data_IF_996641752422
#
_entry.id   IF_996641752422
#
_cell.length_a   1.000
_cell.length_b   1.000
_cell.length_c   1.000
_cell.angle_alpha   90.00
_cell.angle_beta   90.00
_cell.angle_gamma   90.00
#
_symmetry.space_group_name_H-M   'P 1'
#
loop_
_entity.id
_entity.type
_entity.pdbx_description
1 polymer ?
#
# COMPACT_ATOMS: atom_id res chain seq x y z
N UNK A 1 -7.53 16.99 -15.32
CA UNK A 1 -7.84 16.30 -14.45
C UNK A 1 -8.37 17.20 -13.08
N UNK A 2 -9.69 16.91 -12.37
CA UNK A 2 -10.66 17.12 -11.41
C UNK A 2 -9.97 16.40 -9.84
N UNK A 3 -10.03 17.44 -8.71
CA UNK A 3 -10.50 16.72 -7.64
C UNK A 3 -11.89 17.14 -7.14
N UNK A 4 -12.40 16.25 -6.19
CA UNK A 4 -13.85 16.51 -5.72
C UNK A 4 -13.19 15.78 -4.32
N UNK A 5 -13.91 16.56 -3.25
CA UNK A 5 -13.76 16.02 -2.05
C UNK A 5 -15.47 15.53 -1.02
N UNK A 6 -15.65 14.58 -0.88
CA UNK A 6 -16.92 14.03 0.04
C UNK A 6 -16.37 13.86 1.47
N UNK A 7 -17.45 13.89 2.07
CA UNK A 7 -17.29 12.73 3.24
C UNK A 7 -16.99 11.47 3.26
N UNK A 8 -16.42 10.47 3.58
CA UNK A 8 -15.90 8.86 3.79
C UNK A 8 -16.44 8.16 4.58
N UNK A 9 -16.64 8.83 6.24
CA UNK A 9 -17.58 8.51 6.92
C UNK A 9 -17.02 8.79 8.30
N UNK A 10 -17.09 8.41 9.49
CA UNK A 10 -16.80 8.56 10.90
C UNK A 10 -16.64 7.42 11.36
N UNK A 11 -15.51 7.29 13.04
CA UNK A 11 -14.88 6.78 13.49
C UNK A 11 -15.93 6.70 14.34
N UNK A 12 -15.77 5.34 15.40
CA UNK A 12 -16.43 5.57 16.94
C UNK A 12 -15.89 6.61 17.83
N UNK A 13 -15.48 7.26 17.56
CA UNK A 13 -14.59 8.28 18.41
C UNK A 13 -15.44 9.74 17.81
N UNK A 14 -16.24 9.38 17.12
CA UNK A 14 -16.45 10.92 15.73
C UNK A 14 -15.65 11.03 15.06
N UNK A 15 -14.16 11.16 15.01
CA UNK A 15 -13.34 11.54 13.77
C UNK A 15 -14.07 11.44 12.98
N UNK A 16 -14.15 11.99 11.45
CA UNK A 16 -13.98 12.24 10.06
C UNK A 16 -13.16 11.86 9.54
N UNK A 17 -13.96 10.86 8.27
CA UNK A 17 -12.89 10.67 7.20
C UNK A 17 -13.31 11.21 6.07
N UNK A 18 -12.41 11.82 5.18
CA UNK A 18 -12.58 12.65 3.86
C UNK A 18 -12.03 11.27 3.07
N UNK A 19 -13.25 11.50 1.55
CA UNK A 19 -12.96 10.79 -0.01
C UNK A 19 -12.30 12.28 -0.55
N UNK A 20 -10.88 11.66 -1.27
CA UNK A 20 -10.66 12.14 -2.54
C UNK A 20 -11.17 11.70 -3.75
N UNK A 21 -11.36 11.75 -4.34
CA UNK A 21 -11.74 11.53 -5.86
C UNK A 21 -11.17 12.22 -7.13
N UNK A 22 -10.11 11.36 -7.51
CA UNK A 22 -9.26 11.94 -8.52
C UNK A 22 -9.75 11.52 -10.05
N UNK A 23 -9.96 12.50 -11.17
CA UNK A 23 -10.79 11.90 -12.30
C UNK A 23 -9.59 12.34 -13.46
N UNK A 24 -9.19 11.83 -14.57
CA UNK A 24 -8.54 11.89 -15.30
C UNK A 24 -9.62 12.55 -16.60
N UNK A 25 -8.91 12.84 -17.70
CA UNK A 25 -9.90 13.41 -18.83
C UNK A 25 -10.41 11.65 -19.74
N UNK A 26 -9.56 11.50 -19.38
CA UNK A 26 -10.17 9.58 -19.92
C UNK A 26 -10.73 9.09 -19.56
N UNK A 27 -11.45 9.74 -18.18
CA UNK A 27 -12.50 8.50 -17.23
C UNK A 27 -11.86 7.28 -16.06
N UNK A 28 -10.69 7.79 -15.95
CA UNK A 28 -10.08 6.74 -15.23
C UNK A 28 -9.89 7.58 -13.63
N UNK A 29 -10.36 7.25 -12.56
CA UNK A 29 -11.00 7.77 -11.42
C UNK A 29 -10.24 6.86 -10.48
N UNK A 30 -9.17 7.33 -9.69
CA UNK A 30 -8.86 6.75 -8.12
C UNK A 30 -9.77 7.93 -7.32
N UNK A 31 -10.25 6.83 -6.13
CA UNK A 31 -10.87 7.56 -4.90
C UNK A 31 -10.05 6.96 -4.05
N UNK A 32 -9.47 8.35 -2.73
CA UNK A 32 -8.44 8.35 -1.89
C UNK A 32 -8.82 8.79 -0.63
N UNK A 33 -8.63 8.02 0.58
CA UNK A 33 -8.98 8.74 1.90
C UNK A 33 -8.01 9.15 2.70
N UNK A 34 -8.56 10.21 3.17
CA UNK A 34 -7.22 11.15 4.33
C UNK A 34 -6.66 10.21 5.78
N UNK A 35 -7.70 8.65 5.84
CA UNK A 35 -7.61 7.98 7.12
C UNK A 35 -6.79 7.01 6.16
N UNK A 36 -5.61 6.68 6.63
CA UNK A 36 -4.43 5.77 6.58
C UNK A 36 -3.91 5.87 4.70
N UNK A 37 -4.27 7.23 4.13
CA UNK A 37 -4.20 7.66 3.30
C UNK A 37 -4.25 6.57 2.28
N UNK A 38 -5.66 5.59 2.30
CA UNK A 38 -5.85 4.34 1.37
C UNK A 38 -6.45 4.46 0.18
N UNK A 39 -5.91 3.67 -0.97
CA UNK A 39 -6.32 3.90 -2.24
C UNK A 39 -8.23 3.26 -2.12
N UNK A 40 -8.84 3.79 -1.74
CA UNK A 40 -10.63 3.36 -1.98
C UNK A 40 -11.02 2.13 -2.64
N UNK A 41 -11.12 3.20 -4.19
CA UNK A 41 -11.68 2.38 -5.38
C UNK A 41 -10.39 3.12 -6.35
N UNK A 42 -10.55 1.92 -7.66
CA UNK A 42 -9.68 2.38 -8.73
C UNK A 42 -10.76 2.12 -9.59
N UNK A 43 -10.65 3.12 -10.64
CA UNK A 43 -12.07 3.02 -11.58
C UNK A 43 -11.49 3.01 -12.93
N UNK A 44 -11.05 1.77 -13.80
CA UNK A 44 -10.38 2.02 -15.16
C UNK A 44 -11.00 1.25 -15.82
N UNK A 45 -11.79 2.06 -17.26
CA UNK A 45 -12.14 2.02 -18.40
C UNK A 45 -11.84 0.51 -19.26
N UNK A 46 -12.30 -0.54 -19.41
CA UNK A 46 -12.26 -1.28 -20.62
C UNK A 46 -11.57 -0.90 -22.10
N UNK A 47 -11.67 -1.80 -22.84
CA UNK A 47 -11.41 -1.67 -24.61
C UNK A 47 -12.72 -1.18 -24.90
N UNK A 48 -13.82 -0.87 -24.49
CA UNK A 48 -15.08 -0.31 -24.53
C UNK A 48 -15.16 0.79 -23.96
N UNK A 49 -14.36 1.30 -23.19
CA UNK A 49 -14.71 2.19 -22.04
C UNK A 49 -15.78 2.16 -20.74
N UNK A 50 -15.87 1.44 -20.70
CA UNK A 50 -16.97 1.15 -19.39
C UNK A 50 -15.96 0.94 -18.15
N UNK A 51 -15.82 2.43 -17.01
CA UNK A 51 -14.81 1.58 -16.10
C UNK A 51 -15.39 0.67 -15.25
N UNK A 52 -14.74 0.02 -14.39
CA UNK A 52 -14.76 -0.95 -13.26
C UNK A 52 -13.86 -0.98 -11.99
N UNK A 53 -14.67 -1.00 -10.91
CA UNK A 53 -13.80 -1.07 -10.12
C UNK A 53 -12.34 -1.99 -9.91
N UNK A 54 -11.29 -1.63 -10.10
CA UNK A 54 -10.37 -2.87 -10.54
C UNK A 54 -9.74 -3.10 -8.94
N UNK A 55 -9.84 -2.78 -7.75
CA UNK A 55 -9.11 -2.91 -6.05
C UNK A 55 -9.96 -2.84 -5.44
N UNK A 56 -9.68 -4.24 -4.72
CA UNK A 56 -10.49 -4.72 -3.28
C UNK A 56 -10.35 -3.87 -1.94
N UNK A 57 -11.37 -3.49 -1.72
CA UNK A 57 -11.50 -2.61 -0.38
C UNK A 57 -12.76 -2.55 0.17
N UNK A 58 -13.37 -1.14 0.79
CA UNK A 58 -14.59 -1.25 1.76
C UNK A 58 -15.23 0.46 1.60
N UNK A 59 -16.66 0.33 1.78
CA UNK A 59 -17.38 1.04 1.13
C UNK A 59 -17.08 1.94 2.16
N UNK A 60 -16.81 2.44 3.32
CA UNK A 60 -16.44 3.25 4.07
C UNK A 60 -15.62 3.01 5.52
N UNK A 61 -14.99 4.20 5.84
CA UNK A 61 -14.29 4.46 7.32
C UNK A 61 -14.06 3.34 8.28
N UNK A 62 -14.78 2.50 8.20
CA UNK A 62 -15.26 1.89 9.61
C UNK A 62 -14.39 0.31 9.10
N UNK A 63 -14.88 0.12 8.01
CA UNK A 63 -14.11 -1.07 7.06
C UNK A 63 -12.67 -1.28 7.12
N UNK A 64 -12.45 0.28 6.81
CA UNK A 64 -10.73 0.20 7.05
C UNK A 64 -9.64 0.73 8.48
N UNK A 65 -10.83 0.77 9.44
CA UNK A 65 -10.50 0.96 10.51
C UNK A 65 -10.02 -0.50 11.42
N UNK A 66 -10.79 -1.74 10.63
CA UNK A 66 -10.63 -2.75 10.76
C UNK A 66 -10.04 -3.31 9.87
N UNK A 67 -9.91 -3.41 8.86
CA UNK A 67 -8.66 -3.67 7.50
C UNK A 67 -7.79 -5.33 7.75
N UNK A 68 -8.30 -5.86 7.92
CA UNK A 68 -7.32 -7.15 8.45
C UNK A 68 -6.39 -7.72 6.96
N UNK A 69 -6.22 -7.26 6.08
CA UNK A 69 -5.89 -7.62 4.79
C UNK A 69 -5.05 -6.27 4.29
N UNK A 70 -4.92 -4.94 4.86
CA UNK A 70 -4.44 -4.20 4.51
C UNK A 70 -4.86 -3.34 2.94
N UNK A 71 -5.89 -3.81 3.12
CA UNK A 71 -6.44 -3.26 1.45
C UNK A 71 -6.23 -1.69 1.33
N UNK A 72 -5.83 -1.51 -0.13
CA UNK A 72 -5.32 -0.53 -0.37
C UNK A 72 -4.32 0.55 0.19
N UNK A 73 -3.98 0.42 1.66
CA UNK A 73 -3.53 0.96 2.49
C UNK A 73 -1.85 0.99 2.31
N UNK A 74 -1.51 2.76 2.50
CA UNK A 74 -0.30 3.10 2.83
C UNK A 74 -0.02 3.10 3.88
N UNK A 75 1.75 1.82 3.57
CA UNK A 75 2.48 0.94 4.79
C UNK A 75 3.67 1.30 5.20
N UNK A 76 4.21 1.75 6.52
CA UNK A 76 4.75 2.34 6.70
C UNK A 76 5.67 2.08 8.52
N UNK A 77 6.38 2.41 9.10
CA UNK A 77 7.45 2.76 8.44
C UNK A 77 8.14 1.87 7.87
N UNK A 78 7.82 0.69 7.48
CA UNK A 78 8.78 -0.56 7.15
C UNK A 78 7.37 -1.44 6.78
N UNK A 79 7.60 -1.57 5.49
CA UNK A 79 6.72 -2.68 4.74
C UNK A 79 7.28 -3.97 4.68
N UNK A 80 6.32 -5.32 4.93
CA UNK A 80 6.90 -6.61 4.64
C UNK A 80 7.91 -6.63 6.46
N UNK A 81 8.27 -7.74 6.62
CA UNK A 81 8.60 -8.16 8.09
C UNK A 81 10.13 -7.88 8.41
N UNK A 82 10.35 -7.44 9.63
CA UNK A 82 11.17 -7.57 10.48
C UNK A 82 11.55 -8.50 11.38
N UNK A 83 13.08 -9.32 10.80
CA UNK A 83 13.02 -10.89 12.11
C UNK A 83 13.31 -10.08 13.23
N UNK A 84 12.96 -11.13 14.18
CA UNK A 84 13.14 -11.04 15.75
C UNK A 84 12.28 -9.89 15.99
N UNK A 85 11.74 -9.21 15.01
CA UNK A 85 11.28 -7.59 15.93
C UNK A 85 12.32 -6.90 15.99
N UNK A 86 13.70 -6.72 15.80
CA UNK A 86 14.23 -6.13 15.92
C UNK A 86 15.30 -5.52 15.02
N UNK A 87 16.13 -4.45 14.90
CA UNK A 87 17.54 -4.38 14.40
C UNK A 87 18.25 -3.79 14.88
N UNK A 88 19.71 -3.48 14.41
CA UNK A 88 20.79 -2.70 14.76
C UNK A 88 21.18 -1.38 14.05
N UNK A 89 20.84 -0.31 14.07
CA UNK A 89 21.49 0.61 13.53
C UNK A 89 22.19 1.98 14.08
N UNK A 90 23.74 1.87 14.03
CA UNK A 90 24.73 2.82 14.01
C UNK A 90 25.07 2.00 15.40
N UNK A 91 25.02 0.98 15.77
CA UNK A 91 25.29 0.01 16.93
C UNK A 91 24.57 0.20 17.98
N UNK A 92 23.23 0.72 17.84
CA UNK A 92 22.40 0.32 18.60
C UNK A 92 20.91 -0.11 17.90
N UNK A 93 20.79 -0.92 19.17
CA UNK A 93 19.73 -1.92 19.12
C UNK A 93 17.99 -1.35 19.41
N UNK A 94 17.29 -1.58 18.32
CA UNK A 94 15.93 -1.13 18.70
C UNK A 94 15.01 -2.37 18.49
N UNK A 95 14.07 -2.31 19.57
CA UNK A 95 13.30 -3.09 19.57
C UNK A 95 11.64 -2.38 18.93
N UNK A 96 11.12 -3.73 18.31
CA UNK A 96 9.74 -3.35 17.51
C UNK A 96 8.75 -4.20 17.87
N UNK A 97 7.48 -3.90 17.87
CA UNK A 97 6.13 -4.66 18.36
C UNK A 97 6.04 -6.08 17.92
N UNK A 98 5.96 -7.01 18.79
CA UNK A 98 6.23 -8.41 18.10
C UNK A 98 4.44 -8.76 17.36
N UNK A 99 4.51 -8.41 16.02
CA UNK A 99 2.71 -8.74 15.72
C UNK A 99 2.64 -9.72 14.44
N UNK A 100 3.95 -10.14 14.41
CA UNK A 100 3.44 -11.52 13.32
C UNK A 100 4.22 -12.54 13.72
N UNK A 101 3.84 -13.38 14.54
CA UNK A 101 4.76 -14.50 15.15
C UNK A 101 5.87 -14.03 15.91
N UNK A 102 7.27 -14.56 15.80
CA UNK A 102 8.44 -13.56 16.62
C UNK A 102 8.76 -12.44 15.48
N UNK A 103 7.91 -11.69 14.70
CA UNK A 103 8.15 -10.91 13.76
C UNK A 103 8.06 -9.85 14.14
N UNK A 104 8.17 -8.41 12.99
CA UNK A 104 7.45 -7.36 13.04
C UNK A 104 6.85 -7.21 11.64
N UNK A 105 5.91 -6.82 11.37
CA UNK A 105 4.99 -6.77 10.29
C UNK A 105 4.25 -5.48 9.41
N UNK A 106 4.88 -4.75 8.97
CA UNK A 106 3.95 -3.78 8.09
C UNK A 106 4.12 -2.51 9.33
N UNK A 107 4.93 -2.43 9.95
CA UNK A 107 5.23 -1.81 11.30
C UNK A 107 4.12 -1.32 12.38
N UNK A 108 2.97 -2.29 12.32
CA UNK A 108 1.74 -2.24 13.52
C UNK A 108 0.73 -2.44 12.91
N UNK A 109 -0.65 -3.36 13.04
CA UNK A 109 -2.14 -3.53 12.81
C UNK A 109 -2.38 -2.31 13.44
N UNK A 110 -2.52 -1.94 14.89
CA UNK A 110 -3.52 -1.29 15.27
C UNK A 110 -2.67 0.46 15.44
N UNK A 111 -1.49 0.33 15.04
CA UNK A 111 -0.97 1.71 15.60
C UNK A 111 0.22 1.70 13.97
N UNK A 112 -0.13 1.01 12.86
CA UNK A 112 0.49 1.46 11.34
C UNK A 112 -0.17 2.72 10.70
N UNK A 113 0.42 3.16 10.21
CA UNK A 113 0.38 4.22 8.86
C UNK A 113 -0.77 4.41 8.27
N UNK A 114 -1.14 3.05 8.33
CA UNK A 114 -2.84 2.34 7.47
C UNK A 114 -3.82 3.20 8.45
N UNK A 115 -3.64 3.63 9.76
CA UNK A 115 -5.18 3.62 10.77
C UNK A 115 -4.82 4.81 11.53
N UNK A 116 -3.80 5.60 10.42
CA UNK A 116 -4.18 7.00 10.97
C UNK A 116 -4.51 8.41 10.25
N UNK A 117 -4.81 9.74 10.60
CA UNK A 117 -5.29 10.31 9.70
C UNK A 117 -3.77 11.47 9.04
N UNK A 118 -4.19 11.35 7.69
CA UNK A 118 -3.11 12.24 7.09
C UNK A 118 -3.68 13.50 6.39
N UNK A 119 -2.84 14.25 7.02
CA UNK A 119 -3.25 15.98 5.86
C UNK A 119 -2.87 15.95 4.58
N UNK A 120 -4.36 16.26 4.20
CA UNK A 120 -4.09 15.99 2.85
C UNK A 120 -4.74 17.59 2.16
N UNK A 121 -3.60 17.29 0.93
CA UNK A 121 -3.49 19.01 0.13
C UNK A 121 -3.69 19.07 -1.03
N UNK A 122 -4.70 19.04 -1.78
CA UNK A 122 -4.93 19.32 -3.13
C UNK A 122 -3.93 20.14 -4.11
N UNK A 123 -3.04 19.56 -4.91
CA UNK A 123 -1.51 20.66 -5.54
C UNK A 123 -2.27 20.97 -7.30
N UNK A 124 -1.88 22.27 -7.18
CA UNK A 124 -2.60 22.83 -8.37
C UNK A 124 -2.48 21.92 -9.90
N UNK A 125 -1.91 20.93 -9.74
CA UNK A 125 -1.98 20.05 -10.88
C UNK A 125 -2.79 18.60 -10.84
N UNK A 126 -3.88 18.96 -9.97
CA UNK A 126 -4.60 17.71 -9.97
C UNK A 126 -4.48 16.23 -9.46
N UNK A 127 -2.92 16.42 -8.62
CA UNK A 127 -2.86 15.57 -7.16
C UNK A 127 -3.26 15.65 -6.11
N UNK A 128 -2.96 14.66 -5.13
CA UNK A 128 -3.64 14.84 -3.84
C UNK A 128 -2.22 14.63 -2.89
N UNK A 129 -1.47 15.27 -1.87
CA UNK A 129 -0.49 14.84 -1.24
C UNK A 129 -1.42 14.54 -0.07
N UNK A 130 -1.01 13.59 0.69
CA UNK A 130 -1.53 13.01 2.27
C UNK A 130 0.04 12.59 3.18
N UNK A 131 0.02 13.89 3.68
CA UNK A 131 1.17 14.02 4.83
C UNK A 131 1.02 13.41 6.55
N UNK A 132 2.15 12.77 6.49
CA UNK A 132 1.68 12.14 8.36
C UNK A 132 3.58 12.32 8.65
N UNK A 133 3.31 12.83 10.20
CA UNK A 133 4.34 13.17 11.21
C UNK A 133 4.39 12.14 11.94
N UNK A 134 5.64 11.15 12.00
CA UNK A 134 6.00 10.31 12.95
C UNK A 134 7.08 10.29 13.84
N UNK A 135 6.76 10.73 15.33
CA UNK A 135 7.62 11.12 16.11
C UNK A 135 8.83 10.09 16.22
N UNK A 136 10.05 10.70 17.02
CA UNK A 136 10.79 9.87 17.52
C UNK A 136 10.49 8.45 18.42
N UNK A 137 10.62 7.51 18.46
CA UNK A 137 10.48 6.32 19.13
C UNK A 137 8.82 5.66 18.20
N UNK A 138 8.28 6.39 17.59
CA UNK A 138 6.87 5.98 16.97
C UNK A 138 7.02 4.38 16.29
N UNK A 139 6.70 3.59 16.59
CA UNK A 139 6.27 1.95 16.42
C UNK A 139 7.71 1.39 16.55
N UNK A 140 8.59 2.30 17.86
CA UNK A 140 9.66 1.61 18.14
C UNK A 140 11.15 2.21 17.05
N UNK A 141 11.02 3.65 16.22
CA UNK A 141 11.63 3.57 15.18
C UNK A 141 12.15 4.98 15.65
N UNK A 142 14.05 5.07 15.52
CA UNK A 142 14.38 6.19 15.80
C UNK A 142 14.79 7.35 14.75
N UNK A 143 14.15 8.76 15.14
CA UNK A 143 14.02 9.44 14.43
C UNK A 143 12.74 10.49 14.51
N UNK A 144 12.39 11.35 14.45
CA UNK A 144 11.05 12.15 13.75
C UNK A 144 11.10 11.93 11.76
N UNK A 145 10.32 11.31 11.71
CA UNK A 145 10.06 11.52 10.25
C UNK A 145 8.72 12.18 10.04
N UNK A 146 9.10 13.58 8.85
CA UNK A 146 8.07 13.63 8.08
C UNK A 146 7.52 12.90 6.65
N UNK A 147 6.81 12.13 6.15
CA UNK A 147 6.58 11.26 5.41
C UNK A 147 5.19 12.17 4.21
N UNK A 148 5.34 12.00 3.13
CA UNK A 148 4.12 12.31 2.42
C UNK A 148 3.92 10.80 0.67
N UNK A 149 2.80 10.95 0.96
CA UNK A 149 2.37 10.07 -0.48
C UNK A 149 1.12 10.78 -1.65
N UNK A 150 1.86 11.18 -2.79
CA UNK A 150 1.08 11.80 -3.69
C UNK A 150 0.64 11.15 -4.66
N UNK A 151 -0.75 11.26 -4.68
CA UNK A 151 -1.51 10.60 -5.83
C UNK A 151 -2.09 11.20 -6.65
N UNK A 152 -1.26 10.35 -7.97
CA UNK A 152 -1.96 11.36 -9.28
C UNK A 152 -2.58 10.19 -10.13
N UNK A 153 -3.58 11.15 -10.91
CA UNK A 153 -4.61 10.09 -12.39
C UNK A 153 -3.57 10.92 -13.65
N UNK A 154 -2.42 10.19 -14.32
CA UNK A 154 -2.14 10.71 -15.52
C UNK A 154 -3.03 11.05 -15.94
N UNK A 155 -3.01 12.06 -17.97
CA UNK A 155 -4.23 11.82 -18.90
C UNK A 155 -4.24 10.32 -19.67
N UNK A 156 -2.64 9.83 -19.20
CA UNK A 156 -2.77 8.36 -20.12
C UNK A 156 -3.01 7.19 -19.16
N UNK A 157 -3.87 7.47 -18.39
CA UNK A 157 -4.65 6.01 -17.25
C UNK A 157 -3.47 5.70 -16.76
N UNK A 158 -2.61 6.25 -16.20
CA UNK A 158 -2.11 6.24 -14.98
C UNK A 158 -2.10 6.22 -13.46
N UNK A 159 -2.21 5.65 -12.66
CA UNK A 159 -2.06 5.74 -11.24
C UNK A 159 -1.01 5.49 -10.95
N UNK A 160 -0.43 6.98 -10.00
CA UNK A 160 1.23 7.35 -10.17
C UNK A 160 1.01 7.63 -8.87
N UNK A 161 1.94 6.77 -7.76
CA UNK A 161 2.14 7.26 -6.56
C UNK A 161 3.41 7.55 -6.22
N UNK A 162 3.71 8.99 -5.00
CA UNK A 162 5.33 9.04 -4.95
C UNK A 162 5.04 9.29 -3.64
N UNK A 163 6.46 8.61 -3.15
CA UNK A 163 6.70 8.80 -1.55
C UNK A 163 7.67 9.71 -1.68
N UNK A 164 7.72 10.76 -0.02
CA UNK A 164 8.68 11.05 -0.09
C UNK A 164 9.26 11.39 1.94
N UNK A 165 10.20 10.95 1.92
CA UNK A 165 10.58 11.11 3.54
C UNK A 165 11.28 12.00 3.73
N UNK A 166 11.66 12.56 5.18
CA UNK A 166 12.78 13.21 6.03
C UNK A 166 12.88 12.75 7.28
N UNK A 167 13.96 12.70 7.29
CA UNK A 167 14.15 12.07 9.04
C UNK A 167 15.28 13.27 9.43
N UNK A 168 15.19 13.38 11.18
CA UNK A 168 15.79 14.03 11.67
C UNK A 168 17.12 13.30 11.92
N UNK A 169 17.14 11.91 12.23
CA UNK A 169 17.86 11.12 12.64
C UNK A 169 18.21 10.17 11.39
N UNK A 170 18.83 8.93 11.42
CA UNK A 170 18.99 7.90 10.91
C UNK A 170 18.12 6.91 11.05
N UNK A 171 17.48 6.58 9.96
CA UNK A 171 16.40 5.81 10.39
C UNK A 171 16.05 4.67 9.19
N UNK A 172 15.75 3.58 9.54
CA UNK A 172 15.06 2.85 7.94
C UNK A 172 13.72 3.54 8.04
N UNK A 173 13.42 3.12 6.33
CA UNK A 173 12.45 3.69 6.06
C UNK A 173 12.05 2.82 4.36
N UNK A 174 10.90 2.71 4.38
CA UNK A 174 10.60 1.11 2.93
C UNK A 174 8.83 1.20 2.81
N UNK A 175 8.34 2.58 2.59
CA UNK A 175 6.41 2.52 2.57
C UNK A 175 6.39 1.63 1.44
N UNK A 176 5.23 1.52 0.95
CA UNK A 176 4.53 0.76 -0.26
C UNK A 176 2.68 1.38 -0.04
N UNK A 177 2.14 0.59 -1.08
CA UNK A 177 0.94 0.46 -0.95
C UNK A 177 0.47 -0.79 -1.16
N UNK A 178 -0.78 -1.18 -0.75
CA UNK A 178 -0.96 -2.45 -0.22
C UNK A 178 -2.17 -2.65 -1.14
N UNK A 179 -2.64 -2.31 -2.03
CA UNK A 179 -3.63 -2.64 -3.17
C UNK A 179 -3.41 -3.76 -3.36
N UNK A 180 -4.93 -4.55 -3.49
CA UNK A 180 -5.24 -5.88 -4.45
C UNK A 180 -5.83 -5.55 -5.70
N UNK A 181 -6.11 -6.54 -6.41
CA UNK A 181 -6.03 -5.80 -7.64
C UNK A 181 -7.04 -7.13 -8.07
N UNK A 182 -7.69 -6.93 -9.08
CA UNK A 182 -8.59 -8.01 -10.00
C UNK A 182 -9.39 -7.59 -11.03
N UNK A 183 -8.49 -7.36 -12.13
CA UNK A 183 -8.80 -6.82 -13.67
C UNK A 183 -10.03 -6.74 -14.10
N UNK A 184 -10.88 -8.03 -13.56
CA UNK A 184 -12.45 -8.36 -14.03
C UNK A 184 -13.19 -7.48 -13.20
N UNK A 185 -12.72 -7.05 -12.03
CA UNK A 185 -14.02 -6.17 -11.67
C UNK A 185 -12.97 -6.85 -10.11
N UNK A 186 -13.67 -5.77 -9.15
CA UNK A 186 -13.39 -6.13 -7.43
C UNK A 186 -14.19 -7.76 -7.21
N UNK A 187 -15.13 -7.66 -7.62
CA UNK A 187 -16.49 -8.36 -7.42
C UNK A 187 -16.81 -9.82 -8.36
N UNK A 188 -16.02 -9.88 -9.31
CA UNK A 188 -15.85 -10.78 -10.37
C UNK A 188 -15.13 -12.40 -9.72
N UNK A 189 -15.28 -12.37 -8.43
CA UNK A 189 -14.85 -13.43 -8.08
C UNK A 189 -13.14 -13.70 -7.98
N UNK A 190 -12.93 -14.83 -8.31
CA UNK A 190 -11.15 -15.29 -8.33
C UNK A 190 -10.41 -14.69 -9.32
N UNK A 191 -9.06 -13.83 -9.15
CA UNK A 191 -8.29 -13.56 -9.94
C UNK A 191 -7.32 -14.28 -10.47
N UNK A 192 -7.42 -15.60 -10.49
CA UNK A 192 -6.62 -16.69 -10.97
C UNK A 192 -6.57 -16.49 -12.91
N UNK A 193 -7.45 -16.26 -13.23
CA UNK A 193 -7.84 -16.04 -14.75
C UNK A 193 -6.96 -15.01 -15.00
N UNK A 194 -6.06 -13.61 -13.96
CA UNK A 194 -5.45 -13.22 -14.74
C UNK A 194 -3.86 -13.29 -14.97
N UNK A 195 -3.56 -12.66 -16.11
CA UNK A 195 -1.94 -13.04 -16.67
C UNK A 195 -1.07 -12.27 -15.90
N UNK A 196 -0.22 -12.58 -15.72
CA UNK A 196 0.98 -12.30 -15.02
C UNK A 196 2.71 -12.33 -15.86
N UNK A 197 2.90 -11.15 -15.61
CA UNK A 197 5.25 -11.07 -16.43
C UNK A 197 5.47 -10.57 -15.32
N UNK A 198 6.60 -10.57 -14.80
CA UNK A 198 7.36 -10.21 -13.74
C UNK A 198 9.04 -9.92 -14.71
N UNK A 199 9.28 -9.00 -14.50
CA UNK A 199 10.59 -8.64 -14.85
C UNK A 199 11.70 -8.82 -14.37
N UNK A 200 11.87 -10.18 -14.01
CA UNK A 200 12.98 -9.93 -12.45
C UNK A 200 13.45 -11.61 -13.06
N UNK A 201 15.14 -11.50 -12.54
CA UNK A 201 15.57 -13.22 -12.97
C UNK A 201 15.55 -14.25 -11.39
N UNK A 202 15.33 -12.94 -9.96
CA UNK A 202 15.81 -14.01 -8.83
C UNK A 202 14.53 -13.73 -7.86
N UNK A 203 14.13 -14.39 -6.81
CA UNK A 203 13.18 -14.31 -5.63
C UNK A 203 14.55 -14.27 -4.42
N UNK A 204 13.63 -13.92 -2.77
CA UNK A 204 14.51 -14.07 -2.16
C UNK A 204 13.62 -15.28 -1.19
N UNK A 205 14.33 -16.10 -1.17
CA UNK A 205 13.59 -17.36 -0.45
C UNK A 205 13.33 -17.13 0.50
N UNK A 206 12.58 -17.60 1.48
CA UNK A 206 11.81 -17.57 3.18
C UNK A 206 12.11 -18.50 3.80
N UNK A 207 12.82 -18.44 4.92
CA UNK A 207 12.50 -19.54 5.77
C UNK A 207 10.63 -19.42 6.68
N UNK A 208 11.28 -19.77 7.90
CA UNK A 208 9.67 -20.14 8.83
C UNK A 208 9.61 -18.59 9.58
N UNK A 209 8.12 -18.48 9.79
CA UNK A 209 7.96 -16.97 9.67
C UNK A 209 8.28 -16.00 8.25
N UNK A 210 8.07 -16.34 7.12
CA UNK A 210 8.63 -15.70 6.10
C UNK A 210 9.36 -14.67 5.95
N UNK A 211 10.52 -14.64 6.81
CA UNK A 211 12.03 -14.23 7.03
C UNK A 211 12.71 -14.32 5.65
N UNK A 212 13.25 -13.47 4.86
CA UNK A 212 14.59 -14.10 3.81
C UNK A 212 15.55 -14.51 4.39
N UNK A 213 15.95 -15.97 3.56
CA UNK A 213 17.15 -16.56 4.27
C UNK A 213 18.49 -15.69 3.83
N UNK A 214 18.19 -14.27 3.18
CA UNK A 214 19.56 -13.92 2.76
C UNK A 214 20.47 -14.09 1.51
N UNK A 215 19.61 -15.49 1.09
CA UNK A 215 19.86 -16.12 -0.32
C UNK A 215 19.27 -15.02 -1.64
N UNK A 216 19.72 -15.13 -2.73
CA UNK A 216 18.84 -15.09 -4.02
C UNK A 216 18.80 -16.46 -4.85
N UNK A 217 17.55 -16.90 -5.17
CA UNK A 217 17.26 -17.76 -6.15
C UNK A 217 16.61 -17.94 -7.26
N UNK A 218 17.36 -18.12 -8.49
CA UNK A 218 16.70 -17.84 -9.52
C UNK A 218 15.56 -18.60 -10.21
N UNK A 219 14.67 -17.84 -10.49
CA UNK A 219 13.02 -17.69 -11.21
C UNK A 219 13.51 -19.68 -12.43
N UNK A 220 14.31 -19.27 -13.21
CA UNK A 220 14.37 -20.30 -14.33
C UNK A 220 13.95 -21.56 -14.01
N UNK A 221 12.58 -22.32 -14.23
CA UNK A 221 12.54 -23.43 -14.24
C UNK A 221 11.74 -23.83 -12.95
N UNK A 222 11.50 -22.92 -12.23
CA UNK A 222 10.36 -22.74 -10.46
C UNK A 222 9.06 -22.36 -11.34
N UNK A 223 8.39 -22.55 -10.86
CA UNK A 223 6.56 -22.57 -10.48
C UNK A 223 6.87 -20.77 -10.50
N UNK A 224 7.89 -20.17 -9.59
CA UNK A 224 7.34 -18.99 -9.90
C UNK A 224 8.25 -18.00 -10.91
N UNK A 225 8.29 -18.91 -11.89
CA UNK A 225 9.03 -18.22 -13.51
C UNK A 225 7.34 -17.61 -14.16
N UNK A 226 7.61 -16.27 -13.97
CA UNK A 226 6.52 -15.16 -14.50
C UNK A 226 7.69 -14.21 -15.45
N UNK A 227 8.63 -15.04 -16.20
CA UNK A 227 9.46 -14.16 -16.96
C UNK A 227 8.39 -13.66 -18.36
N UNK A 228 7.94 -14.77 -19.02
CA UNK A 228 6.55 -14.77 -20.06
C UNK A 228 5.38 -14.14 -19.12
N UNK A 229 4.17 -13.97 -20.49
CA UNK A 229 3.27 -13.73 -19.97
C UNK A 229 2.44 -14.58 -19.61
N UNK A 230 1.99 -15.01 -18.30
CA UNK A 230 1.72 -16.49 -17.78
C UNK A 230 0.40 -16.50 -17.04
N UNK A 231 -0.75 -17.70 -17.18
CA UNK A 231 -2.06 -17.33 -16.24
C UNK A 231 -1.60 -17.80 -14.95
N UNK A 232 -2.09 -16.95 -13.84
CA UNK A 232 -1.43 -17.15 -12.41
C UNK A 232 -1.99 -18.54 -12.06
N UNK A 233 -3.44 -18.50 -11.93
CA UNK A 233 -3.97 -19.65 -11.73
C UNK A 233 -3.18 -21.42 -12.37
N UNK A 234 -1.91 -20.96 -13.08
CA UNK A 234 -1.37 -22.31 -13.58
C UNK A 234 -0.06 -22.26 -13.00
N UNK A 235 -0.24 -21.78 -12.32
CA UNK A 235 1.62 -21.61 -11.13
C UNK A 235 1.27 -21.75 -9.88
N UNK A 236 -0.31 -21.89 -9.31
CA UNK A 236 -0.57 -21.69 -7.74
C UNK A 236 -1.94 -23.07 -7.47
N UNK A 237 -1.51 -23.74 -6.85
CA UNK A 237 -2.25 -24.72 -6.03
C UNK A 237 -2.81 -24.45 -5.17
#
# INVERSE_FOLDING_TARGET
MSVSVSEFGSLDDGSKATLYTIKNNNGMIAEVTDFGANLVRLFVPDRKGNPDDIVLGFDDVKGYAENPSYFGSTIGRIANRIGDAKFTLNGVNYELEVNDGPNNLHSSFDNGYNKRFFNAHINGDGSVTFSLSSPDGDQGFPGNLEMSVTYKVTDDNELVLSYTGRSDKDTIFNPTNHSYFNLSGHDSGKAMGLKLQLVSKELTPVREGSIPTGDFMKLEGTPFDFSELTVIGDRID
#
